data_IF_069966235874
#
_entry.id   IF_069966235874
#
_cell.length_a   1.000
_cell.length_b   1.000
_cell.length_c   1.000
_cell.angle_alpha   90.00
_cell.angle_beta   90.00
_cell.angle_gamma   90.00
#
_symmetry.space_group_name_H-M   'P 1'
#
loop_
_entity.id
_entity.type
_entity.pdbx_description
1 polymer ?
#
# COMPACT_ATOMS: atom_id res chain seq x y z
N UNK A 1 7.74 18.09 1.95
CA UNK A 1 7.44 16.59 2.01
C UNK A 1 7.71 15.94 0.69
N UNK A 2 8.69 14.92 1.06
CA UNK A 2 8.86 13.96 -0.47
C UNK A 2 8.18 12.49 -0.38
N UNK A 3 7.88 12.36 -1.67
CA UNK A 3 6.77 10.79 -1.24
C UNK A 3 7.77 9.52 -1.53
N UNK A 4 7.58 8.82 -0.41
CA UNK A 4 8.44 7.53 -0.60
C UNK A 4 8.09 6.20 -1.15
N UNK A 5 6.91 6.44 -1.31
CA UNK A 5 6.17 5.00 -2.30
C UNK A 5 4.50 5.27 -3.01
N UNK A 6 4.42 4.86 -3.74
CA UNK A 6 3.06 4.80 -4.30
C UNK A 6 1.95 3.08 -3.66
N UNK A 7 0.64 3.50 -3.89
CA UNK A 7 -0.11 2.74 -3.73
C UNK A 7 -0.82 2.02 -5.07
N UNK A 8 -0.86 1.03 -5.15
CA UNK A 8 -1.57 0.73 -6.43
C UNK A 8 -2.28 -0.53 -5.70
N UNK A 9 -4.01 -0.27 -6.19
CA UNK A 9 -4.99 -1.15 -5.92
C UNK A 9 -5.87 -1.32 -7.13
N UNK A 10 -7.09 -2.26 -6.96
CA UNK A 10 -7.83 -2.55 -8.15
C UNK A 10 -8.66 -1.76 -8.40
N UNK A 11 -8.92 -0.68 -8.02
CA UNK A 11 -9.53 0.73 -7.75
C UNK A 11 -9.36 2.12 -8.14
N UNK A 12 -9.41 1.79 -9.82
CA UNK A 12 -8.36 3.17 -10.71
C UNK A 12 -9.57 4.35 -10.43
N UNK A 13 -10.65 4.56 -9.41
CA UNK A 13 -11.25 5.84 -9.47
C UNK A 13 -11.95 5.86 -7.90
N UNK A 14 -11.99 7.05 -7.57
CA UNK A 14 -12.74 7.05 -6.10
C UNK A 14 -14.04 6.43 -6.05
N UNK A 15 -14.59 6.65 -7.21
CA UNK A 15 -16.46 6.13 -7.46
C UNK A 15 -16.43 4.61 -7.33
N UNK A 16 -17.22 3.91 -6.51
CA UNK A 16 -16.93 2.70 -6.01
C UNK A 16 -16.45 2.64 -4.82
N UNK A 17 -15.50 3.00 -4.34
CA UNK A 17 -14.78 2.92 -3.24
C UNK A 17 -15.74 2.31 -1.48
N UNK A 18 -15.76 1.45 -1.52
CA UNK A 18 -16.35 0.93 -0.01
C UNK A 18 -15.74 1.93 1.40
N UNK A 19 -17.28 2.31 1.83
CA UNK A 19 -17.33 3.59 2.71
C UNK A 19 -16.80 2.94 3.59
N UNK A 20 -16.45 2.03 4.29
CA UNK A 20 -15.64 0.70 5.41
C UNK A 20 -14.77 0.27 4.85
N UNK A 21 -13.28 0.22 4.93
CA UNK A 21 -12.38 -0.47 4.76
C UNK A 21 -12.70 -1.94 5.68
N UNK A 22 -12.02 -2.71 5.31
CA UNK A 22 -12.15 -4.36 5.00
C UNK A 22 -13.36 -5.08 4.92
N UNK A 23 -13.93 -4.41 4.27
CA UNK A 23 -15.25 -5.63 4.04
C UNK A 23 -15.27 -6.44 2.56
N UNK A 24 -14.30 -6.25 1.74
CA UNK A 24 -14.09 -6.88 1.19
C UNK A 24 -12.72 -7.45 1.12
N UNK A 25 -12.54 -8.85 1.26
CA UNK A 25 -11.03 -9.12 1.92
C UNK A 25 -10.12 -9.41 0.56
N UNK A 26 -10.73 -9.95 -0.57
CA UNK A 26 -10.04 -10.17 -1.82
C UNK A 26 -9.53 -8.12 -2.62
N UNK A 27 -9.82 -7.41 -1.71
CA UNK A 27 -9.46 -6.19 -2.14
C UNK A 27 -8.25 -5.95 -1.19
N UNK A 28 -6.88 -6.36 -2.30
CA UNK A 28 -5.71 -5.87 -1.64
C UNK A 28 -5.39 -4.40 -2.46
N UNK A 29 -4.26 -4.53 -1.74
CA UNK A 29 -3.14 -2.88 -2.26
C UNK A 29 -2.12 -3.52 -2.15
N UNK A 30 -1.24 -2.98 -3.07
CA UNK A 30 0.13 -3.42 -3.62
C UNK A 30 1.17 -1.94 -3.17
N UNK A 31 1.94 -1.64 -2.33
CA UNK A 31 2.61 -0.66 -1.76
C UNK A 31 4.06 -0.48 -2.48
N UNK A 32 4.04 0.14 -3.60
CA UNK A 32 5.87 0.71 -4.23
C UNK A 32 6.56 1.56 -3.99
N UNK A 33 7.48 1.10 -3.46
CA UNK A 33 8.65 2.42 -2.64
C UNK A 33 9.20 3.39 -4.15
N UNK A 34 9.44 4.24 -4.03
CA UNK A 34 9.78 5.15 -4.83
C UNK A 34 11.09 4.26 -5.34
N UNK A 35 12.49 4.81 -6.38
CA UNK A 35 13.39 3.94 -6.39
C UNK A 35 14.79 4.30 -5.50
N UNK A 36 14.57 5.22 -4.59
CA UNK A 36 15.46 6.23 -3.92
C UNK A 36 15.47 5.44 -2.00
N UNK A 37 14.38 4.97 -1.96
CA UNK A 37 13.55 4.16 -0.66
C UNK A 37 13.30 3.17 -0.96
N UNK A 38 14.21 1.87 -1.91
CA UNK A 38 13.99 0.49 -2.26
C UNK A 38 15.31 -0.43 -1.43
N UNK A 39 15.54 0.15 -0.13
CA UNK A 39 16.77 -0.36 0.70
C UNK A 39 15.81 -1.52 1.49
N UNK A 40 16.31 -2.99 1.30
CA UNK A 40 15.43 -3.83 1.83
C UNK A 40 15.62 -3.87 3.75
N UNK A 41 17.06 -3.42 4.15
CA UNK A 41 17.44 -2.57 5.49
C UNK A 41 16.18 -1.56 6.02
N UNK A 42 15.65 -1.48 5.26
CA UNK A 42 14.55 -0.22 5.57
C UNK A 42 13.06 -0.68 6.12
N UNK A 43 13.16 -1.96 5.41
CA UNK A 43 11.57 -2.57 5.73
C UNK A 43 11.86 -3.91 6.49
N UNK A 44 13.09 -4.66 7.29
CA UNK A 44 13.88 -5.41 7.70
C UNK A 44 12.46 -4.94 9.22
N UNK A 45 11.91 -6.18 9.64
CA UNK A 45 11.26 -6.34 10.77
C UNK A 45 9.65 -6.20 10.58
N UNK A 46 9.29 -5.76 9.95
CA UNK A 46 7.88 -4.54 9.70
C UNK A 46 6.76 -6.53 9.26
N UNK A 47 7.29 -7.65 9.28
CA UNK A 47 7.05 -9.01 8.84
C UNK A 47 6.01 -9.11 10.33
N UNK A 48 6.45 -8.52 11.11
CA UNK A 48 6.61 -9.20 12.36
C UNK A 48 4.91 -8.07 13.46
N UNK A 49 4.45 -7.35 12.27
CA UNK A 49 3.22 -6.53 13.08
C UNK A 49 2.25 -6.78 11.85
N UNK A 50 0.41 -7.54 12.30
CA UNK A 50 -0.39 -7.71 11.66
C UNK A 50 -1.94 -6.62 11.88
#
# INVERSE_FOLDING_TARGET
MKMIAKIHTDLPTKFGLPRQSGLVEELEGLIVFEPAYRDPEALRGIEGFS
#
